data_IF_678786599699
#
_entry.id   IF_678786599699
#
_cell.length_a   1.000
_cell.length_b   1.000
_cell.length_c   1.000
_cell.angle_alpha   90.00
_cell.angle_beta   90.00
_cell.angle_gamma   90.00
#
_symmetry.space_group_name_H-M   'P 1'
#
loop_
_entity.id
_entity.type
_entity.pdbx_description
1 polymer ?
#
# COMPACT_ATOMS: atom_id res chain seq x y z
N UNK A 1 7.03 -16.91 18.27
CA UNK A 1 7.75 -18.29 18.39
C UNK A 1 7.91 -18.51 16.84
N UNK A 2 8.92 -19.16 16.22
CA UNK A 2 9.22 -19.38 15.27
C UNK A 2 8.31 -20.36 14.56
N UNK A 3 7.42 -20.31 13.78
CA UNK A 3 6.66 -21.88 13.13
C UNK A 3 7.40 -22.33 12.00
N UNK A 4 7.49 -23.63 12.41
CA UNK A 4 8.64 -24.24 11.16
C UNK A 4 7.84 -24.50 9.86
N UNK A 5 8.49 -24.37 8.91
CA UNK A 5 8.11 -24.54 7.40
C UNK A 5 8.40 -25.54 7.03
N UNK A 6 7.92 -25.76 5.95
CA UNK A 6 7.75 -26.97 4.90
C UNK A 6 7.47 -26.35 3.15
N UNK A 7 8.74 -27.36 2.46
CA UNK A 7 8.62 -27.03 1.02
C UNK A 7 7.31 -27.85 0.74
N UNK A 8 6.77 -27.33 -0.91
CA UNK A 8 5.95 -27.56 -1.70
C UNK A 8 6.72 -29.74 -1.85
N UNK A 9 7.78 -29.76 -2.56
CA UNK A 9 8.43 -31.10 -2.13
C UNK A 9 8.53 -31.56 -1.01
N UNK A 10 8.16 -31.30 0.08
CA UNK A 10 8.15 -31.95 1.41
C UNK A 10 6.72 -32.50 1.43
N UNK A 11 5.72 -31.52 1.50
CA UNK A 11 4.60 -31.31 1.20
C UNK A 11 3.71 -32.40 0.61
N UNK A 12 4.10 -32.85 -0.99
CA UNK A 12 3.20 -33.55 -1.96
C UNK A 12 4.53 -34.71 -2.05
N UNK A 13 5.64 -34.92 -1.05
CA UNK A 13 6.13 -36.39 -0.59
C UNK A 13 5.43 -36.96 0.44
N UNK A 14 5.17 -36.53 1.34
CA UNK A 14 4.12 -36.40 2.66
C UNK A 14 3.08 -36.88 2.00
N UNK A 15 2.05 -36.31 1.43
CA UNK A 15 0.37 -36.73 0.66
C UNK A 15 0.83 -37.77 -0.15
N UNK A 16 1.95 -38.05 -1.01
CA UNK A 16 2.18 -39.33 -1.53
C UNK A 16 2.57 -40.77 -1.20
N UNK A 17 3.45 -40.26 -0.39
CA UNK A 17 3.84 -41.53 1.09
C UNK A 17 2.59 -41.69 1.56
N UNK A 18 1.77 -41.14 2.12
CA UNK A 18 0.42 -41.28 2.71
C UNK A 18 -0.59 -41.94 1.71
N UNK A 19 -0.89 -42.28 0.08
CA UNK A 19 -0.78 -43.10 -0.66
C UNK A 19 -0.57 -44.02 -0.87
N UNK A 20 0.76 -44.05 -1.18
CA UNK A 20 1.58 -45.31 -1.77
C UNK A 20 1.89 -45.98 -1.02
N UNK A 21 2.32 -46.15 0.02
CA UNK A 21 2.41 -46.94 1.52
C UNK A 21 1.62 -47.23 2.20
N UNK A 22 0.46 -45.96 3.17
CA UNK A 22 -0.45 -46.26 3.93
C UNK A 22 -2.01 -47.31 2.77
N UNK A 23 -2.12 -47.18 1.28
CA UNK A 23 -3.52 -47.05 0.51
C UNK A 23 -4.14 -46.28 1.34
N UNK A 24 -4.12 -44.95 1.45
CA UNK A 24 -4.89 -44.21 1.68
C UNK A 24 -5.75 -43.34 0.76
N UNK A 25 -7.26 -43.03 0.56
CA UNK A 25 -7.73 -42.59 -0.70
C UNK A 25 -7.44 -40.92 -0.81
N UNK A 26 -6.87 -40.55 -1.97
CA UNK A 26 -5.76 -39.06 -2.36
C UNK A 26 -6.48 -38.07 -1.43
N UNK A 27 -7.65 -37.83 -1.35
CA UNK A 27 -8.63 -37.26 -0.60
C UNK A 27 -8.17 -36.75 0.84
N UNK A 28 -8.39 -38.03 1.56
CA UNK A 28 -7.84 -38.68 2.80
C UNK A 28 -6.54 -38.24 3.39
N UNK A 29 -5.44 -38.75 2.22
CA UNK A 29 -3.70 -38.57 2.54
C UNK A 29 -3.79 -36.72 2.75
N UNK A 30 -4.48 -36.21 1.49
CA UNK A 30 -4.36 -34.88 1.46
C UNK A 30 -4.52 -33.97 3.18
N UNK A 31 -5.77 -34.59 3.49
CA UNK A 31 -6.64 -34.29 4.46
C UNK A 31 -5.72 -34.64 5.73
N UNK A 32 -5.30 -36.01 5.84
CA UNK A 32 -3.93 -35.92 7.03
C UNK A 32 -3.13 -35.46 7.00
N UNK A 33 -2.35 -35.07 6.21
CA UNK A 33 -1.29 -34.49 5.71
C UNK A 33 -1.35 -33.08 6.62
N UNK A 34 -2.59 -32.26 6.12
CA UNK A 34 -2.50 -31.14 6.49
C UNK A 34 -2.57 -31.06 8.07
N UNK A 35 -3.76 -32.27 8.60
CA UNK A 35 -4.03 -32.03 10.14
C UNK A 35 -3.08 -32.79 10.93
N UNK A 36 -1.70 -33.55 10.33
CA UNK A 36 -0.61 -33.80 10.90
C UNK A 36 0.52 -32.35 11.45
N UNK A 37 0.60 -31.92 10.17
CA UNK A 37 1.56 -30.70 9.88
C UNK A 37 0.67 -29.64 11.16
N UNK A 38 -0.34 -29.53 10.48
CA UNK A 38 -1.43 -28.24 11.69
C UNK A 38 -1.04 -28.68 13.03
N UNK A 39 -1.15 -29.82 13.45
CA UNK A 39 -0.76 -30.05 15.09
C UNK A 39 0.78 -30.23 15.55
N UNK A 40 1.42 -30.40 14.60
CA UNK A 40 3.23 -30.09 14.88
C UNK A 40 3.12 -28.67 14.24
N UNK A 41 2.38 -27.52 14.45
CA UNK A 41 2.57 -26.05 14.47
C UNK A 41 3.03 -25.91 13.35
N UNK A 42 3.47 -26.67 12.31
CA UNK A 42 4.11 -26.33 10.59
C UNK A 42 3.02 -25.59 10.03
N UNK A 43 3.87 -24.03 9.49
CA UNK A 43 3.24 -22.82 8.66
C UNK A 43 3.30 -23.54 7.66
N UNK A 44 1.72 -23.48 6.94
CA UNK A 44 1.30 -24.17 5.47
C UNK A 44 1.07 -22.64 4.83
N UNK A 45 1.21 -21.62 5.17
CA UNK A 45 0.58 -20.43 4.08
C UNK A 45 1.55 -20.86 2.87
N UNK A 46 1.28 -20.38 2.11
CA UNK A 46 1.46 -20.73 0.31
C UNK A 46 1.83 -22.24 -0.11
N UNK A 47 1.84 -23.20 0.65
CA UNK A 47 1.44 -24.29 0.48
C UNK A 47 0.01 -24.66 -0.62
N UNK A 48 0.39 -25.43 -1.97
CA UNK A 48 -0.41 -25.67 -2.35
C UNK A 48 -1.07 -26.74 -2.03
N UNK A 49 -2.58 -26.76 -1.63
CA UNK A 49 -3.00 -27.73 -0.91
C UNK A 49 -4.09 -28.98 -1.94
N UNK A 50 -3.01 -29.36 -2.75
CA UNK A 50 -3.90 -30.65 -3.85
C UNK A 50 -3.07 -31.53 -3.74
N UNK A 51 -4.04 -32.73 -4.62
CA UNK A 51 -3.32 -33.97 -4.20
C UNK A 51 -2.52 -34.16 -5.43
N UNK A 52 -1.40 -34.45 -5.14
CA UNK A 52 0.11 -34.74 -6.20
C UNK A 52 -0.22 -35.59 -7.44
N UNK A 53 -0.07 -35.12 -9.28
CA UNK A 53 -0.37 -35.63 -9.68
C UNK A 53 -1.76 -35.62 -10.60
N UNK A 54 -2.71 -34.73 -9.69
CA UNK A 54 -3.87 -34.60 -10.60
C UNK A 54 -3.51 -33.71 -12.10
N UNK A 55 -2.63 -34.08 -12.90
CA UNK A 55 -2.83 -33.10 -14.12
C UNK A 55 -4.25 -33.43 -14.78
N UNK A 56 -4.69 -31.99 -14.76
CA UNK A 56 -5.50 -31.15 -15.81
C UNK A 56 -6.97 -30.78 -14.96
N UNK A 57 -6.89 -31.21 -13.63
CA UNK A 57 -7.66 -30.10 -12.99
C UNK A 57 -7.90 -29.86 -11.60
N UNK A 58 -6.61 -29.72 -11.01
CA UNK A 58 -6.17 -29.66 -9.90
C UNK A 58 -5.18 -28.75 -9.42
N UNK A 59 -4.61 -28.36 -10.76
CA UNK A 59 -3.34 -27.15 -10.22
C UNK A 59 -4.17 -25.84 -10.08
N UNK A 60 -3.29 -25.54 -9.03
CA UNK A 60 -3.49 -24.23 -8.65
C UNK A 60 -4.00 -23.40 -9.40
N UNK A 61 -4.87 -21.79 -9.31
CA UNK A 61 -4.99 -21.17 -10.36
C UNK A 61 -3.77 -20.08 -10.30
N UNK A 62 -3.18 -19.41 -8.96
CA UNK A 62 -2.63 -18.67 -9.25
C UNK A 62 -1.24 -19.43 -9.57
N UNK A 63 -0.90 -20.49 -9.51
CA UNK A 63 0.24 -21.32 -10.06
C UNK A 63 0.44 -21.83 -11.84
N UNK A 64 -1.18 -21.88 -11.98
CA UNK A 64 -0.80 -21.73 -13.37
C UNK A 64 -1.04 -20.29 -14.10
N UNK A 65 -1.60 -19.36 -13.60
CA UNK A 65 -1.42 -18.04 -13.99
C UNK A 65 0.33 -17.70 -13.98
N UNK A 66 1.24 -17.93 -12.97
CA UNK A 66 2.71 -17.31 -12.97
C UNK A 66 3.13 -18.30 -14.02
N UNK A 67 2.91 -19.74 -14.06
CA UNK A 67 3.79 -20.35 -15.28
C UNK A 67 3.18 -19.92 -16.52
N UNK A 68 2.31 -19.76 -16.87
CA UNK A 68 2.13 -19.22 -18.11
C UNK A 68 2.66 -17.69 -18.12
N UNK A 69 2.50 -16.50 -17.29
CA UNK A 69 2.90 -15.48 -17.43
C UNK A 69 4.74 -15.42 -17.81
N UNK A 70 5.53 -16.54 -16.99
CA UNK A 70 6.67 -16.93 -17.34
C UNK A 70 6.74 -17.03 -18.82
N UNK A 71 5.75 -18.14 -19.10
CA UNK A 71 6.25 -18.87 -21.11
C UNK A 71 5.94 -17.56 -22.00
N UNK A 72 5.10 -16.30 -21.12
CA UNK A 72 4.67 -15.15 -22.03
C UNK A 72 5.67 -14.01 -22.09
N UNK A 73 6.85 -13.87 -21.23
CA UNK A 73 7.83 -12.94 -20.81
C UNK A 73 8.82 -13.01 -21.67
N UNK A 74 9.14 -13.71 -22.63
CA UNK A 74 10.00 -13.36 -24.11
C UNK A 74 9.60 -12.87 -25.29
N UNK A 75 8.06 -12.74 -25.20
CA UNK A 75 7.16 -12.13 -26.56
C UNK A 75 6.44 -10.86 -25.47
N UNK A 76 6.66 -10.63 -25.00
CA UNK A 76 5.87 -8.91 -24.19
C UNK A 76 6.55 -8.07 -25.45
N UNK A 77 7.98 -7.94 -25.77
CA UNK A 77 8.25 -6.68 -26.17
C UNK A 77 7.62 -6.38 -28.09
N UNK A 78 7.49 -7.50 -28.01
CA UNK A 78 7.44 -7.93 -29.73
C UNK A 78 5.56 -8.22 -29.89
N UNK A 79 4.93 -9.19 -29.28
CA UNK A 79 3.62 -9.57 -29.29
C UNK A 79 2.87 -8.73 -29.16
N UNK A 80 1.49 -8.08 -29.46
CA UNK A 80 0.31 -7.63 -29.16
C UNK A 80 -0.27 -8.66 -27.96
N UNK A 81 -0.57 -9.81 -28.88
CA UNK A 81 -1.40 -10.75 -28.53
C UNK A 81 -1.13 -11.50 -27.14
N UNK A 82 0.48 -11.81 -26.90
CA UNK A 82 1.21 -12.30 -25.72
C UNK A 82 1.11 -10.89 -24.76
N UNK A 83 0.80 -9.85 -24.99
CA UNK A 83 0.35 -8.86 -24.01
C UNK A 83 -0.86 -8.24 -23.66
N UNK A 84 -2.02 -8.96 -24.50
CA UNK A 84 -3.32 -8.58 -24.28
C UNK A 84 -3.53 -10.10 -23.12
N UNK A 85 -3.54 -11.53 -23.23
CA UNK A 85 -3.42 -12.65 -22.63
C UNK A 85 -2.20 -12.31 -21.00
N UNK A 86 -1.17 -11.69 -20.87
CA UNK A 86 -0.48 -11.56 -20.51
C UNK A 86 -1.45 -10.50 -19.09
N UNK A 87 -2.22 -8.96 -19.86
CA UNK A 87 -2.77 -8.19 -19.05
C UNK A 87 -3.85 -9.28 -18.18
N UNK A 88 -4.79 -9.88 -19.45
CA UNK A 88 -5.79 -10.90 -18.64
C UNK A 88 -5.29 -11.75 -17.17
N UNK A 89 -4.36 -12.41 -17.76
CA UNK A 89 -3.18 -13.19 -16.23
C UNK A 89 -3.21 -12.17 -15.14
N UNK A 90 -2.76 -11.06 -15.41
CA UNK A 90 -2.24 -9.87 -14.14
C UNK A 90 -3.37 -9.91 -13.63
N UNK A 91 -4.58 -9.39 -14.40
CA UNK A 91 -5.91 -8.71 -13.99
C UNK A 91 -6.38 -10.05 -12.58
N UNK A 92 -6.55 -11.75 -13.28
CA UNK A 92 -7.12 -12.39 -12.73
C UNK A 92 -6.06 -13.00 -11.45
N UNK A 93 -4.76 -12.68 -11.39
CA UNK A 93 -4.12 -12.97 -10.43
C UNK A 93 -4.23 -11.65 -9.35
N UNK A 94 -4.06 -10.63 -9.37
CA UNK A 94 -4.48 -9.48 -8.99
C UNK A 94 -6.15 -9.90 -7.70
N UNK A 95 -6.85 -10.27 -8.71
CA UNK A 95 -8.21 -10.71 -8.19
C UNK A 95 -8.10 -12.17 -7.14
N UNK A 96 -7.41 -12.64 -7.46
CA UNK A 96 -6.67 -14.02 -6.79
C UNK A 96 -6.52 -13.69 -5.67
N UNK A 97 -5.25 -13.00 -5.51
CA UNK A 97 -4.39 -12.46 -4.09
C UNK A 97 -5.44 -10.92 -3.55
N UNK A 98 -5.69 -10.49 -3.87
CA UNK A 98 -7.17 -9.54 -3.24
C UNK A 98 -7.93 -10.14 -2.50
N UNK A 99 -8.29 -11.13 -2.38
CA UNK A 99 -9.16 -11.94 -1.06
C UNK A 99 -8.85 -12.06 0.04
N UNK A 100 -9.37 -11.24 1.31
CA UNK A 100 -8.77 -11.54 2.29
C UNK A 100 -9.17 -12.76 2.62
N UNK A 101 -8.54 -13.23 3.85
CA UNK A 101 -8.19 -14.53 4.19
C UNK A 101 -8.17 -15.69 2.97
N UNK A 102 -7.52 -15.98 1.96
CA UNK A 102 -7.21 -16.65 1.00
C UNK A 102 -5.82 -16.57 1.14
N UNK A 103 -5.12 -18.06 1.15
CA UNK A 103 -3.82 -17.91 0.89
C UNK A 103 -3.07 -17.87 -0.81
N UNK A 104 -3.86 -17.38 -1.18
CA UNK A 104 -2.96 -17.20 -2.43
C UNK A 104 -1.73 -16.17 -2.80
N UNK A 105 -2.23 -15.22 -2.07
CA UNK A 105 -0.76 -14.11 -2.12
C UNK A 105 0.16 -14.72 -1.88
N UNK A 106 0.07 -15.57 -0.95
CA UNK A 106 1.63 -16.44 -0.23
C UNK A 106 1.71 -17.46 -1.08
N UNK A 107 0.92 -18.06 -1.72
CA UNK A 107 1.00 -18.85 -2.55
C UNK A 107 1.62 -18.70 -3.87
N UNK A 108 1.12 -17.24 -4.48
CA UNK A 108 2.03 -16.20 -5.29
C UNK A 108 3.45 -16.44 -5.32
N UNK A 109 3.58 -15.23 -3.84
CA UNK A 109 4.99 -15.41 -3.07
C UNK A 109 5.78 -16.24 -3.28
N UNK A 110 5.30 -17.95 -2.81
CA UNK A 110 6.34 -18.62 -2.40
C UNK A 110 6.64 -19.71 -4.01
N UNK A 111 6.20 -19.01 -4.72
CA UNK A 111 5.80 -20.08 -6.39
C UNK A 111 6.86 -18.68 -7.03
N UNK A 112 7.21 -17.56 -6.89
CA UNK A 112 8.16 -16.60 -7.31
C UNK A 112 7.59 -15.63 -8.28
N UNK A 113 6.22 -15.49 -7.63
CA UNK A 113 5.31 -14.61 -8.06
C UNK A 113 5.52 -12.96 -8.17
N UNK A 114 6.04 -12.98 -7.39
CA UNK A 114 6.68 -11.52 -7.17
C UNK A 114 7.81 -10.98 -8.56
N UNK A 115 8.88 -11.91 -8.72
CA UNK A 115 9.61 -12.42 -9.12
C UNK A 115 9.43 -11.82 -10.99
N UNK A 116 8.50 -12.64 -10.87
CA UNK A 116 7.81 -12.94 -12.26
C UNK A 116 6.80 -11.68 -12.93
N UNK A 117 6.00 -10.92 -12.26
CA UNK A 117 5.58 -9.49 -12.22
C UNK A 117 6.44 -8.82 -12.24
N UNK A 118 7.01 -8.43 -11.59
CA UNK A 118 8.27 -7.61 -11.82
C UNK A 118 9.37 -7.55 -13.25
N UNK A 119 9.54 -9.04 -13.37
CA UNK A 119 9.92 -9.04 -14.47
C UNK A 119 8.99 -9.00 -15.72
N UNK A 120 7.52 -9.71 -15.70
CA UNK A 120 6.54 -8.62 -16.53
C UNK A 120 6.72 -6.91 -16.83
N UNK A 121 6.67 -6.24 -15.63
CA UNK A 121 6.66 -4.77 -15.52
C UNK A 121 8.11 -4.01 -16.51
N UNK A 122 9.12 -4.73 -15.74
CA UNK A 122 10.59 -4.42 -16.84
C UNK A 122 10.88 -4.84 -18.03
N UNK A 123 9.55 -5.15 -18.92
CA UNK A 123 9.60 -5.93 -20.14
C UNK A 123 8.53 -4.85 -20.76
N UNK A 124 7.37 -4.60 -20.27
CA UNK A 124 6.59 -3.57 -21.06
C UNK A 124 7.15 -2.14 -21.03
N UNK A 125 6.75 -1.81 -22.47
CA UNK A 125 6.68 -0.36 -23.00
C UNK A 125 6.15 0.55 -22.21
N UNK A 126 6.30 1.91 -22.09
CA UNK A 126 5.93 2.98 -20.66
C UNK A 126 4.92 3.49 -21.29
N UNK A 127 4.53 3.20 -22.71
CA UNK A 127 3.51 3.43 -23.17
C UNK A 127 2.32 2.76 -23.48
N UNK A 128 2.29 1.37 -22.61
CA UNK A 128 1.04 0.28 -22.48
C UNK A 128 0.86 0.54 -21.57
N UNK A 129 -0.67 1.50 -20.77
CA UNK A 129 -0.81 2.26 -20.08
C UNK A 129 -1.59 1.09 -19.83
N UNK A 130 -2.56 0.09 -19.72
CA UNK A 130 -3.38 -1.05 -19.80
C UNK A 130 -2.44 -2.25 -18.86
N UNK A 131 -1.69 -2.30 -19.26
CA UNK A 131 -1.25 -3.78 -19.38
C UNK A 131 0.01 -3.65 -17.89
N UNK A 132 0.67 -2.10 -17.65
CA UNK A 132 1.38 -1.40 -16.80
C UNK A 132 0.01 -1.52 -15.32
N UNK A 133 -0.69 -1.42 -15.96
CA UNK A 133 -2.00 -0.79 -14.28
C UNK A 133 -2.01 -2.63 -14.20
N UNK A 134 -2.71 -3.28 -15.00
CA UNK A 134 -2.62 -4.97 -14.60
C UNK A 134 -1.88 -5.53 -13.99
N UNK A 135 0.10 -5.54 -14.51
CA UNK A 135 0.54 -5.58 -13.53
C UNK A 135 1.03 -5.43 -12.61
N UNK A 136 1.15 -3.84 -12.18
CA UNK A 136 1.33 -3.08 -10.93
C UNK A 136 0.12 -3.20 -9.97
N UNK A 137 -1.10 -3.67 -10.42
CA UNK A 137 -1.85 -4.00 -9.53
C UNK A 137 -1.88 -5.21 -8.72
N UNK A 138 -1.69 -6.41 -9.94
CA UNK A 138 -1.00 -8.17 -9.54
C UNK A 138 0.15 -7.53 -8.52
N UNK A 139 1.00 -7.19 -8.84
CA UNK A 139 2.15 -6.90 -7.80
C UNK A 139 1.76 -6.54 -6.53
N UNK A 140 1.04 -5.08 -6.42
CA UNK A 140 0.65 -4.76 -5.29
C UNK A 140 -0.30 -5.67 -4.23
N UNK A 141 -0.96 -6.72 -5.14
CA UNK A 141 -2.03 -7.87 -4.33
C UNK A 141 -1.09 -8.90 -4.20
N UNK A 142 0.15 -8.97 -4.81
CA UNK A 142 1.11 -10.27 -3.53
C UNK A 142 2.08 -9.42 -2.43
N UNK A 143 1.68 -8.22 -2.92
CA UNK A 143 3.16 -7.58 -1.31
C UNK A 143 1.65 -7.63 -0.50
N UNK A 144 1.82 -8.55 0.65
CA UNK A 144 1.15 -8.81 1.58
C UNK A 144 2.11 -8.34 3.01
N UNK A 145 3.18 -8.85 3.19
CA UNK A 145 3.91 -9.02 4.41
C UNK A 145 5.35 -8.90 4.58
N UNK A 146 6.20 -9.08 5.13
CA UNK A 146 7.55 -8.49 5.31
C UNK A 146 8.18 -9.45 3.99
N UNK A 147 8.02 -10.95 4.03
CA UNK A 147 8.80 -11.99 3.05
C UNK A 147 8.42 -11.28 1.90
N UNK A 148 7.01 -11.38 0.90
CA UNK A 148 7.04 -10.47 -0.74
C UNK A 148 7.84 -9.48 -0.61
N UNK A 149 7.71 -8.53 0.24
CA UNK A 149 8.23 -6.81 0.09
C UNK A 149 9.87 -6.90 0.06
N UNK A 150 10.52 -8.12 0.93
CA UNK A 150 12.21 -8.28 0.66
C UNK A 150 11.86 -9.24 -0.27
N UNK A 151 11.15 -9.85 -1.40
CA UNK A 151 11.26 -10.90 -2.60
C UNK A 151 11.25 -9.46 -3.80
N UNK A 152 10.85 -8.48 -3.57
CA UNK A 152 10.32 -7.24 -4.57
C UNK A 152 11.42 -6.43 -4.48
N UNK A 153 12.34 -6.61 -3.12
CA UNK A 153 13.64 -6.00 -3.29
C UNK A 153 14.48 -6.28 -3.56
N UNK A 154 14.68 -7.66 -3.13
CA UNK A 154 15.52 -8.52 -4.29
C UNK A 154 15.67 -8.76 -5.86
N UNK A 155 14.45 -8.51 -5.90
CA UNK A 155 14.34 -8.97 -7.71
C UNK A 155 14.24 -7.24 -8.58
N UNK A 156 14.67 -6.38 -7.74
CA UNK A 156 14.41 -4.59 -8.58
C UNK A 156 13.51 -4.17 -8.85
N UNK A 157 12.27 -4.51 -7.86
CA UNK A 157 11.16 -3.94 -7.76
C UNK A 157 11.01 -2.66 -7.85
N UNK A 158 11.52 -1.74 -6.87
CA UNK A 158 12.05 -0.68 -6.38
C UNK A 158 11.87 0.49 -7.82
N UNK A 159 13.17 -0.12 -8.20
CA UNK A 159 13.92 0.25 -9.42
C UNK A 159 12.88 0.69 -10.58
N UNK A 160 12.38 -0.72 -10.91
CA UNK A 160 11.32 -0.78 -11.73
C UNK A 160 10.10 0.02 -11.93
N UNK A 161 9.72 0.18 -10.57
CA UNK A 161 7.97 0.73 -10.45
C UNK A 161 8.69 2.33 -9.98
N UNK A 162 9.31 3.09 -9.69
CA UNK A 162 10.17 4.49 -10.23
C UNK A 162 10.68 4.75 -11.36
N UNK A 163 11.18 3.77 -12.25
CA UNK A 163 11.30 4.09 -13.71
C UNK A 163 9.97 4.47 -14.54
N UNK A 164 9.37 3.35 -13.96
CA UNK A 164 7.70 3.45 -14.80
C UNK A 164 6.88 4.79 -14.50
N UNK A 165 7.10 5.07 -12.99
CA UNK A 165 6.48 6.48 -12.39
C UNK A 165 6.98 7.39 -13.24
N UNK A 166 8.32 7.22 -13.48
CA UNK A 166 8.97 8.95 -13.91
C UNK A 166 9.20 8.86 -15.28
N UNK A 167 8.03 7.77 -16.01
CA UNK A 167 8.18 7.32 -17.64
C UNK A 167 6.15 8.03 -17.80
N UNK A 168 5.72 8.27 -16.58
CA UNK A 168 4.10 7.96 -16.95
C UNK A 168 3.63 9.28 -16.64
N UNK A 169 3.86 10.10 -16.91
CA UNK A 169 3.67 11.58 -16.32
C UNK A 169 2.50 11.77 -17.50
N UNK A 170 1.29 12.26 -16.93
CA UNK A 170 -0.59 12.46 -17.75
C UNK A 170 -0.53 11.11 -17.73
N UNK A 171 -0.65 9.91 -17.23
CA UNK A 171 -1.46 8.29 -17.23
C UNK A 171 -1.62 7.93 -15.94
N UNK A 172 -2.55 9.01 -15.13
CA UNK A 172 -2.73 8.44 -14.16
C UNK A 172 -3.23 7.12 -13.21
N UNK A 173 -4.16 6.18 -14.38
CA UNK A 173 -3.85 5.10 -14.08
C UNK A 173 -2.65 4.18 -13.68
N UNK A 174 -1.67 4.36 -14.33
CA UNK A 174 -0.13 4.07 -14.26
C UNK A 174 0.55 4.44 -12.65
N UNK A 175 -0.16 6.07 -12.61
CA UNK A 175 0.76 6.40 -11.37
C UNK A 175 -0.39 6.12 -10.08
N UNK A 176 -1.62 5.46 -10.41
CA UNK A 176 -2.34 5.20 -8.96
C UNK A 176 -2.06 4.37 -8.48
N UNK A 177 -1.64 3.06 -9.58
CA UNK A 177 -1.42 1.95 -9.26
C UNK A 177 0.13 1.38 -8.96
N UNK A 178 0.76 2.52 -9.76
CA UNK A 178 2.42 2.38 -9.05
C UNK A 178 2.71 3.21 -7.61
N UNK A 179 1.42 4.37 -7.34
CA UNK A 179 1.87 4.61 -5.87
C UNK A 179 1.13 3.45 -4.51
N UNK A 180 -0.10 3.27 -5.30
CA UNK A 180 -0.12 1.88 -4.78
C UNK A 180 0.36 0.76 -3.97
N UNK A 181 1.45 0.23 -5.60
CA UNK A 181 2.28 -0.74 -5.25
C UNK A 181 3.68 -0.32 -4.13
N UNK A 182 3.92 1.08 -4.35
CA UNK A 182 5.12 1.87 -3.00
C UNK A 182 4.33 1.38 -1.87
N UNK A 183 3.55 2.07 -1.28
CA UNK A 183 2.64 1.76 -0.28
C UNK A 183 2.73 0.93 0.52
N UNK A 184 2.31 -0.38 -0.51
CA UNK A 184 2.24 -1.86 -0.37
C UNK A 184 3.56 -2.19 -0.01
N UNK A 185 4.71 -1.87 -0.97
CA UNK A 185 5.68 -2.82 -0.59
C UNK A 185 6.61 -2.00 0.42
N UNK A 186 6.45 -0.65 0.90
CA UNK A 186 7.01 -0.06 2.34
C UNK A 186 6.02 -0.20 3.55
N UNK A 187 5.25 -0.91 3.58
CA UNK A 187 4.03 -1.18 4.40
C UNK A 187 4.94 -2.17 5.27
N UNK A 188 5.60 -1.84 6.72
CA UNK A 188 6.33 -2.53 8.02
C UNK A 188 7.14 -2.71 7.31
N UNK A 189 7.79 -2.00 6.53
CA UNK A 189 9.40 -2.72 6.15
C UNK A 189 9.93 -1.40 5.81
N UNK A 190 11.04 -0.62 7.25
CA UNK A 190 12.51 0.17 6.66
C UNK A 190 12.87 -0.01 5.58
N UNK A 191 13.57 -0.87 5.39
CA UNK A 191 14.54 -0.97 4.39
C UNK A 191 13.71 -0.90 2.80
N UNK A 192 12.77 -1.10 2.84
CA UNK A 192 12.13 -1.01 1.49
C UNK A 192 11.56 0.76 1.42
N UNK A 193 11.59 1.37 2.57
CA UNK A 193 11.31 2.71 3.05
C UNK A 193 12.54 3.74 2.51
N UNK A 194 14.14 2.87 2.97
CA UNK A 194 14.77 3.55 2.51
C UNK A 194 15.46 3.46 1.44
N UNK A 195 14.96 2.34 0.96
CA UNK A 195 15.19 1.89 -1.01
C UNK A 195 14.90 3.18 -1.69
N UNK A 196 12.99 3.15 -1.62
CA UNK A 196 12.66 4.01 -1.88
C UNK A 196 13.33 5.75 -1.74
N UNK A 197 13.69 6.36 -0.39
CA UNK A 197 14.34 7.79 -0.37
C UNK A 197 15.46 7.42 -1.09
N UNK A 198 16.44 6.10 -1.75
CA UNK A 198 17.81 6.36 -2.14
C UNK A 198 17.37 6.60 -3.70
N UNK A 199 16.26 5.95 -3.92
CA UNK A 199 15.76 6.08 -5.62
C UNK A 199 14.90 7.65 -5.91
N UNK A 200 14.87 8.01 -4.78
CA UNK A 200 14.19 9.41 -5.24
C UNK A 200 12.86 9.72 -5.02
N UNK A 201 12.42 9.18 -4.37
CA UNK A 201 10.83 8.86 -4.48
C UNK A 201 10.21 10.27 -4.10
N UNK A 202 10.89 11.01 -2.99
CA UNK A 202 10.23 12.48 -2.80
C UNK A 202 10.45 13.14 -4.06
N UNK A 203 11.50 13.53 -4.47
CA UNK A 203 11.33 14.29 -5.92
C UNK A 203 10.77 14.09 -6.87
N UNK A 204 10.67 12.52 -7.13
CA UNK A 204 9.04 11.79 -8.23
C UNK A 204 7.76 11.96 -7.27
N UNK A 205 7.27 12.28 -6.30
CA UNK A 205 6.15 12.74 -5.48
C UNK A 205 5.55 13.97 -5.88
N UNK A 206 7.02 15.06 -5.78
CA UNK A 206 6.67 16.33 -5.88
C UNK A 206 6.47 16.85 -7.43
N UNK A 207 7.10 15.83 -8.04
CA UNK A 207 7.23 16.17 -9.22
C UNK A 207 5.69 16.11 -9.89
N UNK A 208 5.24 14.82 -9.49
CA UNK A 208 3.13 14.48 -10.11
C UNK A 208 3.11 15.74 -9.81
N UNK A 209 3.11 15.95 -8.32
CA UNK A 209 1.99 16.69 -7.61
C UNK A 209 1.98 18.45 -8.12
N UNK A 210 2.80 18.88 -8.89
CA UNK A 210 3.62 20.07 -9.73
C UNK A 210 2.80 19.86 -11.28
N UNK A 211 2.66 18.57 -11.74
CA UNK A 211 2.37 18.56 -13.19
C UNK A 211 1.26 17.61 -13.53
N UNK A 212 0.24 17.63 -12.51
CA UNK A 212 -1.11 17.05 -12.79
C UNK A 212 -1.50 16.74 -10.98
N UNK A 213 -3.05 16.29 -11.18
CA UNK A 213 -3.86 16.00 -10.12
C UNK A 213 -3.25 14.51 -9.53
N UNK A 214 -2.59 14.68 -8.24
CA UNK A 214 -1.94 13.80 -7.48
C UNK A 214 -3.03 12.59 -7.28
N UNK A 215 -2.77 11.31 -7.52
CA UNK A 215 -3.99 10.21 -7.83
C UNK A 215 -3.98 9.90 -6.01
N UNK A 216 -4.75 9.31 -5.13
CA UNK A 216 -5.23 9.13 -3.75
C UNK A 216 -3.95 8.76 -3.41
N UNK A 217 -3.63 7.07 -4.30
CA UNK A 217 -2.54 6.44 -3.65
C UNK A 217 -1.18 7.21 -3.31
N UNK A 218 -0.99 8.24 -3.78
CA UNK A 218 0.08 9.48 -3.56
C UNK A 218 0.00 9.40 -2.66
N UNK A 219 -0.87 9.78 -1.54
CA UNK A 219 -0.83 10.49 -0.46
C UNK A 219 -0.98 9.50 0.76
N UNK A 220 -1.34 7.89 -0.08
CA UNK A 220 -1.20 7.56 1.14
C UNK A 220 0.10 6.74 0.94
N UNK A 221 0.92 6.65 -0.03
CA UNK A 221 2.13 5.97 -0.40
C UNK A 221 2.96 6.89 1.04
N UNK A 222 2.87 8.42 0.57
CA UNK A 222 3.45 9.23 1.77
C UNK A 222 2.96 9.28 2.73
N UNK A 223 1.96 8.55 3.53
CA UNK A 223 1.48 8.35 4.90
C UNK A 223 2.89 6.88 5.02
N UNK A 224 2.82 6.08 4.53
CA UNK A 224 3.35 4.91 4.83
C UNK A 224 4.88 5.32 5.11
N UNK A 225 5.52 5.32 4.01
CA UNK A 225 6.89 6.14 3.97
C UNK A 225 6.89 6.81 4.81
N UNK A 226 6.35 7.75 5.66
CA UNK A 226 6.56 8.12 6.99
C UNK A 226 5.97 7.98 7.96
N UNK A 227 5.37 7.02 8.36
CA UNK A 227 4.99 6.30 9.76
C UNK A 227 5.76 4.84 10.39
N UNK A 228 6.43 5.29 11.24
CA UNK A 228 7.33 3.99 11.93
C UNK A 228 6.60 3.06 12.47
N UNK A 229 6.08 1.88 11.56
CA UNK A 229 5.37 0.56 11.33
C UNK A 229 6.03 -0.77 11.04
N UNK A 230 7.46 -0.73 11.70
CA UNK A 230 8.40 -1.64 11.36
C UNK A 230 8.73 -1.99 12.67
N UNK A 231 7.82 -3.08 13.51
CA UNK A 231 8.12 -3.58 14.94
C UNK A 231 9.47 -4.21 15.08
N UNK A 232 10.44 -4.67 13.95
CA UNK A 232 11.57 -4.97 14.14
C UNK A 232 12.77 -4.44 14.13
N UNK A 233 12.99 -3.07 13.91
CA UNK A 233 13.55 -2.16 13.76
C UNK A 233 13.91 -1.31 15.13
N UNK A 234 14.87 -1.13 15.80
CA UNK A 234 14.58 -0.20 17.18
C UNK A 234 14.57 1.23 16.96
N UNK A 235 14.57 1.84 15.86
CA UNK A 235 14.67 3.18 15.58
C UNK A 235 14.49 3.17 14.10
N UNK A 236 13.71 3.72 13.95
CA UNK A 236 13.23 4.22 12.44
C UNK A 236 13.58 5.64 11.74
N UNK A 237 13.94 5.61 10.36
CA UNK A 237 14.92 7.24 9.94
C UNK A 237 13.44 7.83 9.34
N UNK A 238 12.38 7.44 9.56
CA UNK A 238 10.71 8.38 9.13
C UNK A 238 11.06 9.62 9.09
N UNK A 239 11.11 10.22 10.65
CA UNK A 239 11.63 11.64 10.91
C UNK A 239 12.21 12.16 10.15
N UNK A 240 13.86 11.75 9.69
CA UNK A 240 14.19 12.06 9.07
C UNK A 240 13.79 12.49 7.56
N UNK A 241 13.01 11.51 7.25
CA UNK A 241 12.61 11.45 5.69
C UNK A 241 11.81 12.66 5.77
N UNK A 242 10.89 12.71 7.18
CA UNK A 242 9.26 13.58 6.96
C UNK A 242 10.10 15.14 6.69
N UNK A 243 11.28 15.38 7.48
CA UNK A 243 11.58 16.67 7.41
C UNK A 243 12.72 17.31 6.03
N UNK A 244 13.00 16.02 5.00
CA UNK A 244 13.19 15.65 3.48
C UNK A 244 12.20 16.26 2.74
N UNK A 245 10.93 15.93 2.96
CA UNK A 245 9.84 15.45 2.38
C UNK A 245 9.09 17.10 2.49
N UNK A 246 9.30 17.56 3.77
CA UNK A 246 8.82 19.17 3.85
C UNK A 246 10.09 20.22 3.39
N UNK A 247 11.35 19.90 3.34
CA UNK A 247 12.46 20.88 2.96
C UNK A 247 12.25 20.99 1.12
N UNK A 248 11.91 19.47 0.65
CA UNK A 248 11.37 19.86 -0.85
C UNK A 248 10.28 20.56 -1.06
N UNK A 249 9.20 20.70 -0.79
CA UNK A 249 8.24 21.73 -0.44
C UNK A 249 6.75 20.71 -0.39
N UNK A 250 6.99 19.49 -0.49
CA UNK A 250 5.58 18.48 -0.12
C UNK A 250 4.66 18.78 0.73
N UNK A 251 4.92 19.48 1.79
CA UNK A 251 3.64 20.19 2.88
C UNK A 251 3.27 21.32 2.40
N UNK A 252 3.96 22.05 1.76
CA UNK A 252 3.75 23.21 0.82
C UNK A 252 2.56 22.40 -0.80
N UNK A 253 2.59 21.65 -1.37
CA UNK A 253 2.38 21.40 -2.10
C UNK A 253 0.77 20.46 -2.04
N UNK A 254 1.05 19.73 -0.86
CA UNK A 254 -0.22 18.91 0.14
C UNK A 254 -0.86 20.53 0.45
N UNK A 255 -0.49 21.30 1.25
CA UNK A 255 -2.14 22.60 1.24
C UNK A 255 -2.46 23.20 -0.06
N UNK A 256 -1.74 23.29 -0.91
CA UNK A 256 -1.90 24.10 -1.86
C UNK A 256 -3.63 22.86 -2.70
N UNK A 257 -3.11 21.57 -2.72
CA UNK A 257 -3.99 20.26 -2.98
C UNK A 257 -5.75 21.11 -1.99
N UNK A 258 -4.86 20.78 -0.82
CA UNK A 258 -6.60 21.30 0.35
C UNK A 258 -6.93 22.25 0.07
N UNK A 259 -6.29 23.77 -0.25
CA UNK A 259 -6.92 24.76 -0.67
C UNK A 259 -7.53 25.05 -2.30
N UNK A 260 -7.21 24.18 -3.06
CA UNK A 260 -8.32 23.89 -4.37
C UNK A 260 -9.51 23.10 -3.99
N UNK A 261 -9.94 22.54 -2.97
CA UNK A 261 -10.61 22.29 -2.24
C UNK A 261 -11.71 20.81 -3.46
N UNK A 262 -11.19 20.52 -4.79
CA UNK A 262 -10.80 19.09 -5.33
C UNK A 262 -10.99 17.56 -5.14
N UNK A 263 -10.36 17.50 -4.25
CA UNK A 263 -10.23 16.39 -3.14
C UNK A 263 -12.06 15.40 -3.49
N UNK A 264 -11.94 14.31 -3.32
CA UNK A 264 -12.78 13.65 -2.80
C UNK A 264 -12.90 12.97 -1.61
N UNK A 265 -13.74 12.93 -0.61
CA UNK A 265 -13.84 12.42 0.40
C UNK A 265 -12.45 11.51 0.57
N UNK A 266 -12.43 10.53 0.36
CA UNK A 266 -11.24 9.25 0.70
C UNK A 266 -10.09 10.17 0.45
N UNK A 267 -10.27 11.30 -0.79
CA UNK A 267 -8.38 11.62 -1.42
C UNK A 267 -8.43 12.77 -0.03
N UNK A 268 -9.05 13.57 0.78
CA UNK A 268 -9.10 14.52 1.86
C UNK A 268 -8.85 13.81 2.70
N UNK A 269 -9.29 12.78 3.12
CA UNK A 269 -8.87 11.57 4.53
C UNK A 269 -7.32 11.64 3.89
N UNK A 270 -6.69 11.01 3.33
CA UNK A 270 -5.20 10.97 2.61
C UNK A 270 -4.51 11.81 2.44
N UNK A 271 -5.17 12.75 1.80
CA UNK A 271 -4.13 14.05 1.72
C UNK A 271 -3.85 14.76 3.81
N UNK A 272 -4.83 14.55 4.47
CA UNK A 272 -4.71 14.85 5.73
C UNK A 272 -3.84 14.06 6.26
N UNK A 273 -3.85 13.42 6.23
CA UNK A 273 -3.12 12.07 6.69
C UNK A 273 -1.56 12.26 6.48
N UNK A 274 -1.48 12.49 5.03
CA UNK A 274 -0.20 12.64 4.52
C UNK A 274 0.62 14.00 4.95
N UNK A 275 -0.81 14.90 5.33
CA UNK A 275 -0.06 16.07 5.39
C UNK A 275 0.74 15.90 7.06
N UNK A 276 -0.06 15.56 8.06
CA UNK A 276 -0.05 15.16 8.93
C UNK A 276 1.44 14.25 9.29
N UNK A 277 1.61 13.38 8.78
CA UNK A 277 3.13 12.50 8.64
C UNK A 277 4.34 13.54 7.75
N UNK A 278 3.72 14.63 7.32
CA UNK A 278 5.10 15.63 6.92
C UNK A 278 5.27 16.39 8.05
N UNK A 279 4.38 16.82 8.80
CA UNK A 279 4.42 17.87 10.09
C UNK A 279 4.93 17.33 11.47
N UNK A 280 6.42 17.26 11.49
CA UNK A 280 7.05 16.34 12.26
C UNK A 280 7.45 17.16 13.52
N UNK A 281 8.06 18.80 13.24
CA UNK A 281 8.74 19.83 14.15
C UNK A 281 7.53 21.12 14.07
N UNK A 282 8.08 22.21 15.09
CA UNK A 282 7.19 23.04 15.16
C UNK A 282 7.96 23.97 13.41
N UNK A 283 8.96 24.12 13.62
CA UNK A 283 9.40 24.74 11.87
C UNK A 283 8.10 24.51 10.88
N UNK A 284 7.62 23.33 10.64
CA UNK A 284 7.21 22.84 9.39
C UNK A 284 5.84 23.06 9.76
N UNK A 285 5.40 22.96 11.12
CA UNK A 285 3.81 23.08 11.43
C UNK A 285 3.64 24.13 11.49
N UNK A 286 3.96 25.55 11.27
CA UNK A 286 4.05 26.95 11.47
C UNK A 286 4.35 27.11 10.04
N UNK A 287 5.29 26.59 9.15
CA UNK A 287 4.79 26.84 7.64
C UNK A 287 3.85 26.30 7.29
N UNK A 288 2.62 24.77 7.37
CA UNK A 288 1.92 24.77 7.02
C UNK A 288 0.75 25.53 7.21
N UNK A 289 0.76 26.25 8.09
CA UNK A 289 -0.19 27.66 8.63
C UNK A 289 -0.24 28.61 8.11
N UNK A 290 1.18 29.13 7.86
CA UNK A 290 1.52 30.27 7.11
C UNK A 290 1.23 30.17 5.19
N UNK A 291 1.06 29.01 5.41
CA UNK A 291 1.07 28.70 3.80
C UNK A 291 -1.00 28.40 3.49
N UNK A 292 -1.96 28.57 4.08
CA UNK A 292 -3.28 28.27 4.56
C UNK A 292 -3.60 27.29 5.15
N UNK A 293 -2.96 26.23 5.16
CA UNK A 293 -3.06 24.66 5.94
C UNK A 293 -4.29 24.79 6.92
N UNK A 294 -4.35 25.96 8.02
CA UNK A 294 -5.86 25.99 8.71
C UNK A 294 -6.44 26.07 8.06
N UNK A 295 -6.77 27.58 7.31
CA UNK A 295 -8.07 27.64 6.34
C UNK A 295 -8.90 26.78 5.79
N UNK A 296 -8.12 26.51 4.89
CA UNK A 296 -7.92 24.68 4.10
C UNK A 296 -8.55 23.38 4.80
N UNK A 297 -8.34 23.45 6.11
CA UNK A 297 -8.73 22.14 6.92
C UNK A 297 -10.38 22.56 7.49
N UNK A 298 -10.17 24.22 7.99
CA UNK A 298 -11.81 24.58 8.29
C UNK A 298 -12.75 24.84 6.80
N UNK A 299 -12.25 25.02 5.72
CA UNK A 299 -13.66 24.89 4.66
C UNK A 299 -13.18 23.69 4.52
N UNK A 300 -12.59 22.51 4.68
CA UNK A 300 -12.93 21.04 4.55
C UNK A 300 -13.78 20.62 5.57
N UNK A 301 -13.92 21.15 7.00
CA UNK A 301 -14.81 20.66 7.52
C UNK A 301 -15.83 21.42 7.60
N UNK A 302 -16.34 22.73 7.24
CA UNK A 302 -17.54 23.36 6.70
C UNK A 302 -18.03 22.48 5.67
N UNK A 303 -17.65 22.47 4.30
CA UNK A 303 -18.24 21.77 3.96
C UNK A 303 -18.67 20.71 3.88
N UNK A 304 -17.71 19.66 4.41
CA UNK A 304 -18.11 17.89 5.00
C UNK A 304 -18.94 17.68 6.37
N UNK A 305 -19.13 19.00 6.58
CA UNK A 305 -20.13 18.62 7.88
C UNK A 305 -21.57 18.94 7.53
N UNK A 306 -21.49 19.10 6.37
CA UNK A 306 -23.23 19.32 5.54
C UNK A 306 -23.24 17.28 5.70
N UNK A 307 -22.48 16.89 4.97
CA UNK A 307 -22.63 15.46 4.66
C UNK A 307 -22.64 14.20 6.03
N UNK A 308 -22.11 14.59 6.70
CA UNK A 308 -21.96 13.52 8.16
C UNK A 308 -20.86 12.91 7.77
N UNK A 309 -19.65 13.15 7.22
CA UNK A 309 -18.55 12.31 6.97
C UNK A 309 -17.75 12.25 7.87
N UNK A 310 -17.96 10.88 8.42
CA UNK A 310 -17.21 10.69 10.54
C UNK A 310 -15.78 10.86 9.83
N UNK A 311 -14.90 10.36 8.86
CA UNK A 311 -13.60 10.14 8.34
C UNK A 311 -13.00 11.51 7.76
N UNK A 312 -13.39 12.09 7.45
CA UNK A 312 -13.52 13.30 7.17
C UNK A 312 -13.25 14.56 8.54
N UNK A 313 -13.99 14.60 9.06
CA UNK A 313 -13.79 15.29 10.62
C UNK A 313 -12.78 15.04 11.70
N UNK A 314 -12.98 13.76 11.47
CA UNK A 314 -11.79 12.76 12.01
C UNK A 314 -10.39 12.80 12.12
N UNK A 315 -10.13 12.88 10.34
CA UNK A 315 -8.71 13.60 9.30
C UNK A 315 -8.01 15.04 10.19
N UNK A 316 -9.14 15.48 9.74
CA UNK A 316 -9.13 16.70 9.78
C UNK A 316 -8.73 17.18 11.44
N UNK A 317 -9.63 16.97 12.28
CA UNK A 317 -9.90 16.96 13.66
C UNK A 317 -7.67 16.71 14.41
N UNK A 318 -7.43 15.18 13.34
CA UNK A 318 -6.22 14.79 14.07
C UNK A 318 -5.13 15.72 13.28
N UNK A 319 -5.20 16.52 12.33
CA UNK A 319 -4.10 17.22 11.91
C UNK A 319 -4.04 18.55 12.11
N UNK A 320 -5.61 18.88 12.34
CA UNK A 320 -5.44 20.43 13.29
C UNK A 320 -4.47 19.88 14.95
N UNK A 321 -4.81 19.14 15.49
CA UNK A 321 -3.94 18.51 16.52
C UNK A 321 -2.69 18.72 16.53
N UNK A 322 -2.08 17.78 15.77
CA UNK A 322 -1.01 17.57 14.97
C UNK A 322 0.05 19.30 14.38
N UNK A 323 -1.17 20.36 14.09
CA UNK A 323 -0.50 21.49 13.97
C UNK A 323 -0.71 22.37 15.02
N UNK A 324 -1.49 22.33 15.93
CA UNK A 324 -1.45 22.96 17.35
C UNK A 324 -0.27 22.35 18.12
N UNK A 325 0.84 21.75 18.23
CA UNK A 325 1.85 21.63 18.72
C UNK A 325 2.77 22.61 18.46
N UNK A 326 2.18 23.68 17.72
CA UNK A 326 2.99 25.21 17.78
C UNK A 326 2.52 25.72 17.71
N UNK A 327 2.94 27.01 19.34
CA UNK A 327 1.69 27.90 19.91
C UNK A 327 1.67 28.62 19.23
N UNK A 328 2.29 29.26 17.81
CA UNK A 328 2.04 30.01 16.76
C UNK A 328 0.46 29.56 16.19
N UNK A 329 0.51 28.05 16.13
CA UNK A 329 -0.72 27.92 15.33
C UNK A 329 -1.91 27.50 16.47
N UNK A 330 -1.63 27.80 17.53
CA UNK A 330 -2.76 27.55 18.53
C UNK A 330 -3.02 28.91 18.58
N UNK A 331 -2.72 29.57 18.68
CA UNK A 331 -3.04 30.55 18.63
C UNK A 331 -3.94 31.28 17.31
N UNK A 332 -3.25 31.00 16.27
CA UNK A 332 -4.05 31.27 14.75
C UNK A 332 -5.10 30.08 14.28
N UNK A 333 -5.18 28.90 15.50
CA UNK A 333 -6.73 28.43 15.45
C UNK A 333 -7.69 28.58 16.10
N UNK A 334 -7.26 29.24 17.10
CA UNK A 334 -7.95 29.81 18.42
C UNK A 334 -8.83 31.74 17.18
N UNK A 335 -7.89 32.08 17.02
CA UNK A 335 -8.14 33.67 16.13
C UNK A 335 -9.58 33.09 14.84
N UNK A 336 -9.15 31.88 14.29
CA UNK A 336 -10.01 32.25 13.08
C UNK A 336 -11.26 31.19 13.68
N UNK A 337 -11.58 31.06 15.00
CA UNK A 337 -12.82 30.67 15.35
C UNK A 337 -12.63 28.97 15.39
N UNK A 338 -11.63 28.28 15.36
CA UNK A 338 -11.62 26.73 15.74
C UNK A 338 -12.25 26.06 16.70
N UNK A 339 -11.90 27.09 17.97
CA UNK A 339 -13.44 26.51 19.17
C UNK A 339 -14.79 26.02 18.54
N UNK A 340 -15.03 27.20 17.79
CA UNK A 340 -16.61 26.87 17.93
C UNK A 340 -16.69 26.22 16.55
N UNK A 341 -15.66 26.16 15.56
CA UNK A 341 -16.07 24.76 14.91
C UNK A 341 -15.85 23.30 15.52
N UNK A 342 -15.00 23.24 16.25
CA UNK A 342 -14.37 21.94 16.55
C UNK A 342 -15.73 21.72 18.11
N UNK A 343 -16.29 22.66 18.55
CA UNK A 343 -17.57 22.24 19.43
C UNK A 343 -18.73 21.74 18.50
N UNK A 344 -18.96 22.58 17.15
CA UNK A 344 -20.07 21.92 16.49
C UNK A 344 -19.60 20.56 15.90
N UNK A 345 -18.82 20.36 15.88
CA UNK A 345 -18.48 18.69 15.33
C UNK A 345 -18.65 18.06 16.30
N UNK A 346 -18.48 18.36 17.17
CA UNK A 346 -18.02 17.67 18.79
C UNK A 346 -19.81 17.21 19.24
N UNK A 347 -20.96 18.31 18.90
CA UNK A 347 -22.18 17.98 19.08
C UNK A 347 -23.10 17.27 18.13
N UNK A 348 -22.43 17.12 16.98
CA UNK A 348 -22.75 16.04 15.80
C UNK A 348 -22.25 15.32 16.12
N UNK A 349 -20.78 14.80 16.31
CA UNK A 349 -20.32 13.38 16.36
C UNK A 349 -20.49 13.14 17.67
N UNK A 350 -21.39 12.93 18.78
CA UNK A 350 -21.14 13.00 20.17
C UNK A 350 -21.29 11.49 20.19
N UNK A 351 -21.56 10.68 19.74
CA UNK A 351 -21.41 9.80 19.80
C UNK A 351 -20.51 8.48 19.26
N UNK A 352 -19.42 9.74 18.94
CA UNK A 352 -18.15 9.00 18.84
C UNK A 352 -16.89 9.27 19.22
N UNK A 353 -16.82 8.23 20.51
CA UNK A 353 -15.74 9.01 21.39
C UNK A 353 -14.33 9.25 20.68
N UNK A 354 -13.89 8.76 19.63
CA UNK A 354 -12.87 9.18 18.81
C UNK A 354 -12.51 10.30 17.79
N UNK A 355 -13.68 11.31 17.48
CA UNK A 355 -13.79 12.64 17.57
C UNK A 355 -14.11 13.46 18.55
N UNK A 356 -14.33 12.76 19.67
CA UNK A 356 -13.84 13.17 20.99
C UNK A 356 -12.89 13.80 21.72
N UNK A 357 -12.44 12.60 21.71
CA UNK A 357 -11.03 12.05 22.33
C UNK A 357 -9.78 13.01 21.75
N UNK A 358 -9.89 13.50 20.42
CA UNK A 358 -8.80 14.36 19.85
C UNK A 358 -9.33 15.76 19.86
N UNK A 359 -10.30 15.96 20.33
CA UNK A 359 -10.65 17.66 20.92
C UNK A 359 -10.55 17.69 22.34
N UNK A 360 -10.12 16.88 23.32
CA UNK A 360 -9.66 17.13 24.53
C UNK A 360 -8.41 17.52 24.39
N UNK A 361 -7.71 16.87 23.53
CA UNK A 361 -5.75 17.14 23.39
C UNK A 361 -5.90 18.50 23.16
N UNK A 362 -6.66 19.54 22.92
CA UNK A 362 -6.74 20.81 22.80
C UNK A 362 -7.24 21.87 24.46
N UNK A 363 -7.58 21.16 24.85
CA UNK A 363 -7.82 21.71 26.36
C UNK A 363 -6.50 21.79 27.25
N UNK A 364 -5.74 21.24 27.27
CA UNK A 364 -4.71 21.35 27.69
C UNK A 364 -3.64 21.88 27.01
#
# INVERSE_FOLDING_TARGET
>A
MSSRSISQEAFDSLVRENVEDLGMDPEEALADAVETLALQNVDLAGIVKCVPGSAGAGENPVVKSLHRLRALSGSLAADASARAEAADLLENLADLCSVHGSDSASIATRNGGVEAVVGVCSRLGLELEEPLVSALSALGSILHDVHSTEMFRQSGGGEVVVNILNGSCGAPKVLDAGFAVIAKAATGNEVVKELFVDLKVDELILKVMKEQTAPQSLYDAICVLLTPDDNRVVASQVFGYARRFAKLGIANSLVGTLCEGKLSSSGLVSACIALKAVAVNDEICRSISENGGIDAIFQSIDVNSAHNNKAVAKSCCSLLSKLAGSDDNKTAIIQKGGLDRLMKLSSRFSEDPSVLCLLLAYSH
#
